data_IF_046489695295
#
_entry.id   IF_046489695295
#
_cell.length_a   1.000
_cell.length_b   1.000
_cell.length_c   1.000
_cell.angle_alpha   90.00
_cell.angle_beta   90.00
_cell.angle_gamma   90.00
#
_symmetry.space_group_name_H-M   'P 1'
#
loop_
_entity.id
_entity.type
_entity.pdbx_description
1 polymer ?
#
# COMPACT_ATOMS: atom_id res chain seq x y z
N UNK A 1 42.59 1.01 48.45
CA UNK A 1 40.83 0.22 49.00
C UNK A 1 40.39 1.83 47.96
N UNK A 2 39.74 1.22 46.98
CA UNK A 2 38.49 1.93 46.25
C UNK A 2 38.02 1.17 45.51
N UNK A 3 36.64 0.16 45.29
CA UNK A 3 36.37 -0.40 43.95
C UNK A 3 35.65 0.37 42.97
N UNK A 4 35.47 -0.28 42.05
CA UNK A 4 34.32 0.46 41.28
C UNK A 4 34.08 -1.16 40.44
N UNK A 5 33.33 -1.98 40.42
CA UNK A 5 33.41 -3.07 39.46
C UNK A 5 31.62 -2.33 38.61
N UNK A 6 32.25 -2.31 36.80
CA UNK A 6 30.61 -2.04 36.41
C UNK A 6 31.59 -2.63 34.73
N UNK A 7 30.76 -3.99 34.76
CA UNK A 7 29.79 -4.06 34.44
C UNK A 7 29.04 -3.62 33.14
N UNK A 8 29.66 -3.97 31.56
CA UNK A 8 29.41 -4.25 30.58
C UNK A 8 29.26 -5.29 29.66
N UNK A 9 28.01 -5.52 29.44
CA UNK A 9 27.47 -6.73 28.81
C UNK A 9 28.06 -7.05 27.60
N UNK A 10 28.38 -8.73 27.36
CA UNK A 10 29.04 -8.55 25.98
C UNK A 10 27.56 -8.61 24.76
N UNK A 11 28.07 -7.33 24.03
CA UNK A 11 26.66 -7.73 22.61
C UNK A 11 27.65 -8.87 21.72
N UNK A 12 27.13 -10.10 21.88
CA UNK A 12 27.55 -10.99 20.84
C UNK A 12 26.85 -10.61 19.29
N UNK A 13 27.61 -10.65 17.86
CA UNK A 13 27.49 -10.28 16.39
C UNK A 13 26.23 -11.69 16.35
N UNK A 14 25.10 -10.96 15.60
CA UNK A 14 23.91 -11.72 15.06
C UNK A 14 24.31 -10.89 13.72
N UNK A 15 25.42 -11.64 12.96
CA UNK A 15 25.88 -11.60 11.62
C UNK A 15 24.79 -12.96 11.41
N UNK A 16 23.57 -12.66 11.02
CA UNK A 16 22.75 -13.71 9.84
C UNK A 16 22.09 -13.08 8.85
N UNK A 17 22.76 -12.94 7.52
CA UNK A 17 22.09 -12.44 6.49
C UNK A 17 20.95 -12.56 5.60
N UNK A 18 20.95 -11.45 5.71
CA UNK A 18 19.50 -11.20 4.33
C UNK A 18 20.49 -10.63 3.30
N UNK A 19 20.61 -11.69 2.49
CA UNK A 19 21.27 -11.67 1.07
C UNK A 19 21.79 -10.86 0.51
N UNK A 20 23.21 -10.71 -0.22
CA UNK A 20 23.93 -10.02 -1.01
C UNK A 20 22.54 -9.52 -2.59
N UNK A 21 22.95 -8.81 -2.57
CA UNK A 21 23.17 -7.72 -4.17
C UNK A 21 22.33 -8.11 -4.93
N UNK A 22 20.79 -7.33 -5.38
CA UNK A 22 20.77 -6.71 -6.77
C UNK A 22 20.89 -5.05 -6.75
N UNK A 23 21.37 -4.46 -7.32
CA UNK A 23 21.09 -3.04 -7.69
C UNK A 23 20.02 -2.58 -8.31
N UNK A 24 19.55 -1.65 -8.05
CA UNK A 24 18.85 -1.00 -9.12
C UNK A 24 17.60 -0.17 -8.57
N UNK A 25 17.48 1.27 -9.04
CA UNK A 25 16.69 2.13 -8.81
C UNK A 25 15.84 2.89 -7.83
N UNK A 26 16.67 4.09 -7.69
CA UNK A 26 15.29 5.69 -7.32
C UNK A 26 14.35 5.21 -6.67
N UNK A 27 14.65 4.90 -5.34
CA UNK A 27 13.54 5.31 -4.53
C UNK A 27 13.06 6.66 -4.78
N UNK A 28 11.72 6.91 -4.80
CA UNK A 28 10.42 7.60 -4.84
C UNK A 28 10.73 8.99 -5.23
N UNK A 29 10.16 8.94 -6.35
CA UNK A 29 9.15 10.15 -6.74
C UNK A 29 7.75 9.41 -6.79
N UNK A 30 7.30 9.39 -5.86
CA UNK A 30 5.78 9.22 -5.46
C UNK A 30 5.30 10.78 -5.58
N UNK A 31 4.87 10.83 -7.17
CA UNK A 31 4.03 12.04 -7.93
C UNK A 31 2.78 11.83 -6.54
N UNK A 32 3.07 12.94 -5.47
CA UNK A 32 1.94 13.70 -5.06
C UNK A 32 0.65 14.03 -6.41
N UNK A 33 0.01 13.23 -6.81
CA UNK A 33 -0.77 13.45 -7.69
C UNK A 33 -2.13 13.72 -6.80
N UNK A 34 -2.46 15.59 -6.97
CA UNK A 34 -3.43 16.19 -6.70
C UNK A 34 -4.80 15.38 -6.49
N UNK A 35 -5.09 14.07 -5.63
CA UNK A 35 -6.14 13.33 -6.07
C UNK A 35 -7.36 14.69 -5.77
N UNK A 36 -8.46 14.49 -7.05
CA UNK A 36 -9.58 15.50 -6.66
C UNK A 36 -10.20 14.46 -5.82
N UNK A 37 -10.44 14.94 -4.98
CA UNK A 37 -11.49 14.37 -4.03
C UNK A 37 -13.10 14.39 -4.62
N UNK A 38 -13.16 13.02 -5.74
CA UNK A 38 -15.18 13.24 -6.30
C UNK A 38 -15.74 12.26 -5.07
N UNK A 39 -16.47 12.42 -4.52
CA UNK A 39 -17.50 12.40 -3.53
C UNK A 39 -18.84 11.28 -3.74
N UNK A 40 -18.41 10.12 -3.19
CA UNK A 40 -19.12 8.59 -3.36
C UNK A 40 -20.75 9.16 -2.70
N UNK A 41 -22.03 9.15 -4.19
CA UNK A 41 -23.14 9.60 -3.47
C UNK A 41 -23.95 8.29 -3.25
N UNK A 42 -24.75 7.70 -3.76
CA UNK A 42 -25.65 6.90 -2.79
C UNK A 42 -25.81 5.31 -2.99
N UNK A 43 -24.04 5.36 -2.91
CA UNK A 43 -23.53 3.94 -3.78
C UNK A 43 -22.27 3.71 -3.32
N UNK A 44 -22.05 2.25 -2.64
CA UNK A 44 -20.68 2.00 -2.31
C UNK A 44 -20.40 0.63 -2.74
N UNK A 45 -19.01 1.05 -3.29
CA UNK A 45 -18.28 0.25 -3.89
C UNK A 45 -17.18 -0.25 -3.99
N UNK A 46 -16.60 -1.06 -4.57
CA UNK A 46 -14.44 -1.11 -4.61
C UNK A 46 -14.39 -1.86 -5.88
N UNK A 47 -13.49 -1.05 -6.28
CA UNK A 47 -12.69 -1.33 -7.60
C UNK A 47 -11.89 -1.79 -7.75
N UNK A 48 -11.27 -2.92 -8.16
CA UNK A 48 -9.65 -3.24 -8.12
C UNK A 48 -9.22 -3.04 -10.07
N UNK A 49 -8.40 -2.72 -10.16
CA UNK A 49 -7.37 -2.33 -11.58
C UNK A 49 -6.49 -3.43 -11.68
N UNK A 50 -6.38 -4.34 -12.60
CA UNK A 50 -5.27 -5.11 -12.88
C UNK A 50 -3.58 -4.33 -14.13
N UNK A 51 -2.96 -5.45 -14.42
CA UNK A 51 -1.97 -4.75 -15.07
C UNK A 51 -2.65 -5.91 -16.90
N UNK A 52 -3.55 -6.88 -16.38
CA UNK A 52 -3.77 -7.71 -17.45
C UNK A 52 -4.72 -8.33 -17.00
N UNK A 53 -5.55 -8.86 -18.54
CA UNK A 53 -7.09 -9.21 -18.75
C UNK A 53 -7.21 -10.29 -17.73
N UNK A 54 -5.97 -11.17 -17.46
CA UNK A 54 -5.54 -12.47 -16.82
C UNK A 54 -6.36 -12.48 -15.07
N UNK A 55 -6.38 -10.97 -14.73
CA UNK A 55 -6.23 -10.15 -13.36
C UNK A 55 -5.59 -10.64 -12.52
N UNK A 56 -4.64 -10.80 -12.24
CA UNK A 56 -3.53 -11.17 -11.86
C UNK A 56 -2.88 -10.56 -10.89
N UNK A 57 -2.54 -9.63 -11.59
CA UNK A 57 -1.35 -8.21 -10.99
C UNK A 57 -2.47 -6.80 -10.46
N UNK A 58 -2.59 -7.05 -9.23
CA UNK A 58 -3.50 -5.67 -8.73
C UNK A 58 -2.70 -4.15 -8.81
N UNK A 59 -3.15 -3.28 -9.76
CA UNK A 59 -2.40 -2.44 -9.87
C UNK A 59 -2.83 -1.00 -9.31
N UNK A 60 -4.28 -1.21 -8.80
CA UNK A 60 -4.52 -0.21 -8.44
C UNK A 60 -6.19 -0.50 -7.65
N UNK A 61 -6.67 0.67 -6.68
CA UNK A 61 -7.57 0.29 -6.24
C UNK A 61 -8.98 1.76 -6.43
N UNK A 62 -10.01 1.43 -6.41
CA UNK A 62 -10.95 2.61 -6.04
C UNK A 62 -12.02 2.34 -4.88
N UNK A 63 -11.72 2.91 -4.14
CA UNK A 63 -13.13 2.54 -2.73
C UNK A 63 -14.00 3.76 -2.80
N UNK A 64 -15.66 3.49 -2.65
CA UNK A 64 -16.00 4.69 -2.71
C UNK A 64 -17.07 3.94 -1.45
N UNK A 65 -17.52 4.82 -0.40
CA UNK A 65 -18.25 4.48 0.42
C UNK A 65 -19.28 5.20 0.38
N UNK A 66 -20.56 5.18 0.96
CA UNK A 66 -21.88 6.46 1.22
C UNK A 66 -21.75 7.55 2.04
N UNK A 67 -21.88 8.13 0.68
CA UNK A 67 -21.74 10.14 1.14
C UNK A 67 -20.73 10.09 1.91
N UNK A 68 -19.22 9.81 1.19
CA UNK A 68 -17.68 9.60 1.74
C UNK A 68 -16.64 9.76 0.35
N UNK A 69 -15.62 11.06 1.16
CA UNK A 69 -14.60 11.00 0.18
C UNK A 69 -14.50 9.76 -1.05
N UNK A 70 -14.38 9.97 -2.11
CA UNK A 70 -14.25 8.65 -2.69
C UNK A 70 -12.23 8.85 -2.58
N UNK A 71 -11.54 7.07 -2.42
CA UNK A 71 -10.37 6.72 -2.02
C UNK A 71 -10.10 6.02 -3.19
N UNK A 72 -8.96 6.49 -4.01
CA UNK A 72 -8.32 5.87 -5.41
C UNK A 72 -6.14 5.62 -4.53
N UNK A 73 -6.47 4.16 -5.18
CA UNK A 73 -4.40 4.48 -5.08
C UNK A 73 -4.05 3.75 -6.20
N UNK A 74 -2.97 4.02 -6.37
CA UNK A 74 -2.53 3.03 -8.12
C UNK A 74 -3.18 3.62 -9.12
N UNK A 75 -2.72 2.63 -10.24
CA UNK A 75 -3.11 3.07 -11.68
C UNK A 75 -4.45 2.59 -12.23
N UNK A 76 -5.45 3.39 -12.91
CA UNK A 76 -6.41 2.08 -13.85
C UNK A 76 -6.16 1.93 -14.87
N UNK A 77 -6.87 1.16 -15.10
CA UNK A 77 -6.23 0.37 -16.28
C UNK A 77 -7.90 -0.26 -16.99
N UNK A 78 -8.03 -1.09 -18.28
CA UNK A 78 -9.24 -1.32 -19.14
C UNK A 78 -9.44 -2.55 -17.80
N UNK A 79 -8.44 -3.76 -17.62
CA UNK A 79 -8.78 -4.88 -16.58
C UNK A 79 -9.32 -4.49 -14.77
N UNK A 80 -10.53 -4.63 -14.82
CA UNK A 80 -11.11 -3.98 -13.67
C UNK A 80 -12.48 -5.15 -12.80
N UNK A 81 -12.56 -4.95 -12.04
CA UNK A 81 -13.48 -5.89 -11.37
C UNK A 81 -14.25 -4.84 -10.37
N UNK A 82 -15.25 -5.27 -9.88
CA UNK A 82 -16.21 -4.57 -8.99
C UNK A 82 -16.45 -5.50 -8.30
N UNK A 83 -16.60 -5.03 -6.73
CA UNK A 83 -16.60 -6.30 -5.60
C UNK A 83 -18.22 -6.16 -5.83
N UNK A 84 -18.32 -7.18 -5.83
CA UNK A 84 -20.01 -8.13 -5.59
C UNK A 84 -20.70 -8.17 -3.80
N UNK A 85 -19.74 -7.14 -3.44
CA UNK A 85 -20.37 -6.50 -2.04
C UNK A 85 -21.40 -5.15 -2.15
N UNK A 86 -21.20 -4.94 -3.72
CA UNK A 86 -21.78 -3.12 -4.04
C UNK A 86 -22.99 -2.98 -3.54
N UNK A 87 -23.28 -1.79 -3.06
CA UNK A 87 -24.57 -1.42 -2.48
C UNK A 87 -25.24 -0.42 -2.72
N UNK A 88 -26.79 0.14 -2.76
CA UNK A 88 -26.98 1.34 -3.28
C UNK A 88 -27.52 1.63 -1.41
N UNK A 89 -27.12 3.41 -1.13
CA UNK A 89 -27.43 3.61 0.67
C UNK A 89 -28.86 3.98 0.17
N UNK A 90 -29.37 3.38 1.83
CA UNK A 90 -30.46 4.23 1.59
C UNK A 90 -30.88 5.27 2.20
#
# INVERSE_FOLDING_TARGET
MRAAIIGGVLAVGMLTGCGPGVEDSDASELGAQEQEVTWCNASSYTIEYYAEPELINLVGTEVCSCFSPKFRTGVRTAYSVIDDTSYMCV
#
